data_IF_474979545189
#
_entry.id   IF_474979545189
#
_cell.length_a   1.000
_cell.length_b   1.000
_cell.length_c   1.000
_cell.angle_alpha   90.00
_cell.angle_beta   90.00
_cell.angle_gamma   90.00
#
_symmetry.space_group_name_H-M   'P 1'
#
loop_
_entity.id
_entity.type
_entity.pdbx_description
1 polymer ?
#
# COMPACT_ATOMS: atom_id res chain seq x y z
N UNK A 1 44.77 17.85 2.03
CA UNK A 1 44.46 18.13 3.38
C UNK A 1 42.88 18.34 3.51
N UNK A 2 41.81 17.09 4.56
CA UNK A 2 40.87 16.74 4.49
C UNK A 2 40.06 17.77 5.02
N UNK A 3 39.11 18.02 4.19
CA UNK A 3 38.01 18.73 5.14
C UNK A 3 36.81 18.09 5.37
N UNK A 4 37.41 17.04 6.62
CA UNK A 4 36.27 16.65 7.03
C UNK A 4 36.06 17.40 8.60
N UNK A 5 34.93 17.63 8.71
CA UNK A 5 33.75 18.39 9.54
C UNK A 5 33.34 17.79 9.88
N UNK A 6 34.08 17.85 11.36
CA UNK A 6 33.89 17.17 12.80
C UNK A 6 32.10 17.72 13.03
N UNK A 7 31.16 16.88 12.88
CA UNK A 7 29.66 17.41 13.13
C UNK A 7 29.62 15.83 14.53
N UNK A 8 30.11 16.16 15.67
CA UNK A 8 29.70 15.26 16.41
C UNK A 8 28.44 15.86 17.20
N UNK A 9 27.18 15.05 17.08
CA UNK A 9 26.12 16.02 18.13
C UNK A 9 25.22 14.99 18.78
N UNK A 10 25.76 15.06 19.86
CA UNK A 10 25.41 13.93 21.02
C UNK A 10 24.15 14.34 21.88
N UNK A 11 23.02 15.07 21.16
CA UNK A 11 21.67 15.27 22.32
C UNK A 11 21.30 13.91 22.56
N UNK A 12 21.96 13.96 23.96
CA UNK A 12 21.09 12.98 25.12
C UNK A 12 21.75 13.29 26.86
N UNK A 13 20.89 13.40 27.73
CA UNK A 13 21.03 13.00 28.88
C UNK A 13 20.77 14.32 30.24
N UNK A 14 19.70 15.09 30.06
CA UNK A 14 19.16 15.55 31.40
C UNK A 14 19.25 14.54 32.80
N UNK A 15 19.75 14.71 33.78
CA UNK A 15 20.38 14.86 34.97
C UNK A 15 19.50 13.96 36.12
N UNK A 16 20.42 13.06 37.18
CA UNK A 16 19.47 12.25 37.90
C UNK A 16 19.00 12.36 38.97
N UNK A 17 17.84 12.20 39.60
CA UNK A 17 17.22 11.83 41.03
C UNK A 17 17.42 12.60 42.09
N UNK A 18 16.62 13.12 43.03
CA UNK A 18 15.56 12.00 43.72
C UNK A 18 14.66 13.24 44.06
N UNK A 19 13.21 13.14 44.66
CA UNK A 19 12.06 13.25 44.97
C UNK A 19 12.09 13.61 46.33
N UNK A 20 11.36 14.64 47.38
CA UNK A 20 11.10 14.68 48.65
C UNK A 20 9.87 14.51 48.91
N UNK A 21 9.60 14.49 50.19
CA UNK A 21 8.06 13.59 50.64
C UNK A 21 7.01 14.00 51.37
N UNK A 22 5.84 13.74 51.66
CA UNK A 22 4.95 14.67 51.98
C UNK A 22 4.38 14.65 53.12
N UNK A 23 3.85 15.72 53.78
CA UNK A 23 2.87 16.07 54.90
C UNK A 23 1.51 17.12 54.49
N UNK A 24 0.40 17.45 55.71
CA UNK A 24 -1.05 16.94 55.28
C UNK A 24 -1.94 18.37 55.37
N UNK A 25 -3.33 18.68 55.27
CA UNK A 25 -3.91 18.30 56.37
C UNK A 25 -5.71 18.57 55.63
N UNK A 26 -6.36 17.65 55.75
CA UNK A 26 -7.96 17.67 55.90
C UNK A 26 -8.71 19.01 56.07
N UNK A 27 -10.08 19.00 55.07
CA UNK A 27 -11.26 19.25 55.97
C UNK A 27 -12.12 19.42 54.96
N UNK A 28 -13.39 18.80 54.56
CA UNK A 28 -14.73 18.84 55.80
C UNK A 28 -15.32 17.47 55.25
N UNK A 29 -16.20 16.84 55.63
CA UNK A 29 -17.69 15.68 55.16
C UNK A 29 -18.46 17.04 55.41
N UNK A 30 -19.74 16.65 54.10
CA UNK A 30 -21.02 15.58 55.20
C UNK A 30 -21.94 15.26 54.19
N UNK A 31 -22.64 14.29 54.21
CA UNK A 31 -24.03 14.24 54.35
C UNK A 31 -24.66 14.00 52.98
N UNK A 32 -25.46 12.69 52.14
CA UNK A 32 -26.89 12.10 52.58
C UNK A 32 -27.54 13.38 51.60
N UNK A 33 -28.34 12.63 50.83
CA UNK A 33 -29.67 11.49 50.91
C UNK A 33 -30.18 11.28 49.79
N UNK A 34 -30.77 10.03 49.22
CA UNK A 34 -31.16 9.72 48.11
C UNK A 34 -32.86 10.00 47.74
N UNK A 35 -33.92 9.67 46.79
CA UNK A 35 -33.49 9.00 45.56
C UNK A 35 -35.07 9.79 44.45
N UNK A 36 -34.72 9.86 43.32
CA UNK A 36 -35.74 10.00 41.77
C UNK A 36 -35.97 8.97 40.64
N UNK A 37 -36.52 8.51 41.17
CA UNK A 37 -36.77 7.03 39.83
C UNK A 37 -37.66 7.44 39.18
N UNK A 38 -38.44 7.56 37.42
CA UNK A 38 -38.86 7.29 36.58
C UNK A 38 -38.74 8.52 35.82
N UNK A 39 -39.13 8.44 34.23
CA UNK A 39 -39.36 7.44 33.46
C UNK A 39 -38.91 6.82 32.36
N UNK A 40 -39.85 6.05 31.56
CA UNK A 40 -39.25 5.03 30.58
C UNK A 40 -39.44 5.94 29.53
N UNK A 41 -38.07 6.20 28.28
CA UNK A 41 -38.25 6.58 27.02
C UNK A 41 -37.21 5.38 26.32
N UNK A 42 -37.47 4.33 26.34
CA UNK A 42 -37.12 3.54 25.10
C UNK A 42 -37.55 3.94 23.53
N UNK A 43 -36.26 4.93 22.92
CA UNK A 43 -36.47 4.69 21.28
C UNK A 43 -34.80 4.99 21.11
N UNK A 44 -34.47 3.41 20.69
CA UNK A 44 -34.51 3.21 19.23
C UNK A 44 -33.39 4.11 18.64
N UNK A 45 -32.31 4.95 19.24
CA UNK A 45 -30.94 4.69 18.42
C UNK A 45 -30.84 3.29 17.26
N UNK A 46 -31.17 3.34 16.52
CA UNK A 46 -30.07 2.64 15.06
C UNK A 46 -29.00 2.35 15.44
N UNK A 47 -28.63 1.14 15.31
CA UNK A 47 -27.65 0.31 15.02
C UNK A 47 -27.41 1.28 12.95
N UNK A 48 -26.21 2.68 13.72
CA UNK A 48 -25.69 2.89 12.75
C UNK A 48 -24.54 1.65 12.02
N UNK A 49 -24.98 1.33 11.17
CA UNK A 49 -24.32 -0.54 10.41
C UNK A 49 -22.98 0.79 9.69
N UNK A 50 -22.27 0.36 10.64
CA UNK A 50 -21.04 0.79 9.90
C UNK A 50 -21.18 0.49 8.04
N UNK A 51 -20.70 1.35 7.53
CA UNK A 51 -20.77 1.48 5.94
C UNK A 51 -19.92 0.12 5.83
N UNK A 52 -20.40 -0.67 5.37
CA UNK A 52 -19.98 -2.04 4.95
C UNK A 52 -19.31 -1.44 3.83
N UNK A 53 -17.82 -1.81 4.15
CA UNK A 53 -17.06 -1.33 3.23
C UNK A 53 -17.02 -2.35 2.12
N UNK A 54 -17.78 -2.53 1.15
CA UNK A 54 -17.49 -3.23 0.47
C UNK A 54 -16.57 -3.28 -1.12
N UNK A 55 -15.72 -4.24 -0.48
CA UNK A 55 -14.73 -4.03 -0.78
C UNK A 55 -14.75 -4.37 -2.50
N UNK A 56 -14.51 -3.67 -3.40
CA UNK A 56 -14.93 -3.66 -4.74
C UNK A 56 -13.63 -4.17 -5.43
N UNK A 57 -13.76 -5.78 -5.91
CA UNK A 57 -13.20 -6.46 -6.61
C UNK A 57 -13.10 -5.80 -7.80
N UNK A 58 -12.04 -6.80 -8.47
CA UNK A 58 -11.27 -6.51 -10.19
C UNK A 58 -12.69 -7.27 -10.70
N UNK A 59 -13.70 -7.59 -10.94
CA UNK A 59 -15.17 -7.89 -11.24
C UNK A 59 -15.34 -6.59 -12.02
N UNK A 60 -15.12 -5.30 -11.60
CA UNK A 60 -15.91 -4.52 -12.54
C UNK A 60 -14.56 -3.52 -13.63
N UNK A 61 -13.36 -4.27 -13.21
CA UNK A 61 -11.98 -3.23 -13.85
C UNK A 61 -11.70 -4.14 -15.65
N UNK A 62 -11.72 -2.67 -16.34
CA UNK A 62 -11.33 -3.13 -17.42
C UNK A 62 -10.41 -4.64 -17.67
N UNK A 63 -10.76 -5.27 -18.77
CA UNK A 63 -9.69 -6.47 -19.38
C UNK A 63 -8.50 -6.02 -18.97
N UNK A 64 -7.74 -5.04 -19.73
CA UNK A 64 -6.56 -4.54 -18.89
C UNK A 64 -6.00 -3.27 -18.77
N UNK A 65 -5.41 -3.67 -17.37
CA UNK A 65 -5.04 -1.91 -17.06
C UNK A 65 -3.41 -2.17 -16.65
N UNK A 66 -3.35 -0.69 -16.09
CA UNK A 66 -2.01 -0.46 -15.84
C UNK A 66 -2.21 -0.80 -13.69
N UNK A 67 -1.17 -1.23 -13.73
CA UNK A 67 -0.77 -1.22 -12.11
C UNK A 67 0.64 -0.54 -11.66
N UNK A 68 0.52 0.80 -11.36
CA UNK A 68 1.65 1.59 -11.03
C UNK A 68 2.24 1.13 -9.48
N UNK A 69 3.20 0.81 -9.05
CA UNK A 69 4.04 0.88 -7.80
C UNK A 69 4.52 1.76 -7.30
N UNK A 70 3.76 2.34 -6.28
CA UNK A 70 4.34 3.62 -5.51
C UNK A 70 5.46 3.19 -4.95
N UNK A 71 6.84 3.88 -5.37
CA UNK A 71 8.31 3.88 -4.68
C UNK A 71 8.18 3.91 -3.11
N UNK A 72 7.70 5.10 -2.57
CA UNK A 72 8.04 5.20 -1.31
C UNK A 72 6.91 4.88 -0.36
N UNK A 73 6.04 3.82 -0.85
CA UNK A 73 5.12 2.79 0.01
C UNK A 73 4.89 1.48 -0.28
N UNK A 74 5.62 1.15 -1.29
CA UNK A 74 5.02 -0.25 -2.47
C UNK A 74 4.23 -0.53 -2.36
N UNK A 75 3.22 0.46 -2.59
CA UNK A 75 1.22 0.03 -2.44
C UNK A 75 1.68 -0.17 -4.03
N UNK A 76 0.63 -0.58 -4.49
CA UNK A 76 -0.19 -0.88 -6.01
C UNK A 76 -1.28 -0.15 -5.71
N UNK A 77 -1.00 0.85 -6.91
CA UNK A 77 -2.40 1.76 -7.45
C UNK A 77 -3.00 1.06 -8.79
N UNK A 78 -3.91 1.30 -9.14
CA UNK A 78 -5.20 1.13 -10.31
C UNK A 78 -4.65 1.92 -10.91
N UNK A 79 -3.98 2.14 -12.65
CA UNK A 79 -3.57 3.71 -12.67
C UNK A 79 -4.89 3.16 -14.50
N UNK A 80 -5.38 3.98 -14.95
CA UNK A 80 -5.54 3.73 -16.35
C UNK A 80 -4.34 3.70 -17.48
N UNK A 81 -3.29 4.91 -17.32
CA UNK A 81 -2.32 4.88 -18.30
C UNK A 81 -0.72 4.71 -17.89
N UNK A 82 -0.34 4.20 -18.64
CA UNK A 82 1.39 4.46 -18.92
C UNK A 82 1.62 5.35 -18.25
N UNK A 83 2.41 6.06 -16.54
CA UNK A 83 3.27 6.95 -16.45
C UNK A 83 1.93 8.28 -15.50
N UNK A 84 0.90 7.90 -15.32
CA UNK A 84 0.04 8.13 -14.39
C UNK A 84 0.68 7.44 -12.51
N UNK A 85 0.73 8.38 -11.62
CA UNK A 85 1.05 7.99 -10.40
C UNK A 85 -0.43 8.06 -9.10
N UNK A 86 -1.47 8.60 -10.00
CA UNK A 86 -2.81 8.46 -9.34
C UNK A 86 -3.80 8.02 -9.98
N UNK A 87 -4.10 7.06 -8.67
CA UNK A 87 -5.03 6.12 -9.57
C UNK A 87 -6.07 5.00 -7.49
N UNK A 88 -6.74 4.35 -8.17
CA UNK A 88 -7.68 3.17 -6.70
C UNK A 88 -6.16 2.60 -6.33
N UNK A 89 -6.08 2.65 -5.12
CA UNK A 89 -5.16 1.78 -4.09
C UNK A 89 -5.80 0.07 -3.83
N UNK A 90 -4.98 -0.44 -4.25
CA UNK A 90 -5.47 -2.11 -4.45
C UNK A 90 -6.21 -2.32 -2.90
N UNK A 91 -7.31 -3.12 -2.99
CA UNK A 91 -7.65 -3.36 -1.85
C UNK A 91 -7.14 -5.00 -1.32
N UNK A 92 -7.07 -5.60 -0.49
CA UNK A 92 -7.16 -6.95 -0.13
C UNK A 92 -7.58 -7.90 -1.41
N UNK A 93 -8.98 -7.92 -1.06
CA UNK A 93 -9.64 -8.55 -2.38
C UNK A 93 -9.00 -8.41 -3.76
N UNK A 94 -8.85 -6.93 -4.39
CA UNK A 94 -8.46 -6.68 -5.64
C UNK A 94 -6.77 -7.34 -5.59
N UNK A 95 -6.12 -7.74 -4.89
CA UNK A 95 -4.92 -8.43 -4.63
C UNK A 95 -4.87 -9.80 -5.09
N UNK A 96 -6.03 -10.25 -4.14
CA UNK A 96 -6.27 -11.89 -4.56
C UNK A 96 -6.85 -12.05 -5.39
N UNK A 97 -7.92 -11.29 -6.39
CA UNK A 97 -7.87 -11.52 -7.60
C UNK A 97 -7.14 -11.42 -8.83
N UNK A 98 -5.97 -10.13 -8.31
CA UNK A 98 -4.82 -10.33 -9.34
C UNK A 98 -4.00 -11.50 -9.29
N UNK A 99 -3.99 -12.08 -8.07
CA UNK A 99 -3.12 -13.16 -8.25
C UNK A 99 -3.78 -14.23 -8.22
N UNK A 100 -5.22 -14.40 -8.08
CA UNK A 100 -5.47 -15.37 -8.82
C UNK A 100 -5.90 -15.63 -10.48
N UNK A 101 -6.06 -14.24 -10.95
CA UNK A 101 -6.77 -14.32 -12.32
C UNK A 101 -5.79 -13.50 -13.47
N UNK A 102 -5.16 -12.31 -12.81
CA UNK A 102 -4.26 -11.69 -13.21
C UNK A 102 -3.21 -12.26 -14.02
N UNK A 103 -2.87 -11.80 -14.96
CA UNK A 103 -1.40 -12.03 -15.87
C UNK A 103 -0.66 -10.86 -16.84
N UNK A 104 0.43 -10.96 -16.20
CA UNK A 104 1.32 -9.79 -16.65
C UNK A 104 2.10 -9.94 -17.83
N UNK A 105 1.87 -9.01 -18.59
CA UNK A 105 2.18 -8.42 -19.90
C UNK A 105 3.21 -7.89 -20.39
N UNK A 106 3.22 -7.04 -19.41
CA UNK A 106 4.23 -6.34 -19.74
C UNK A 106 4.86 -5.17 -18.35
N UNK A 107 6.06 -4.89 -18.23
CA UNK A 107 6.22 -3.98 -17.18
C UNK A 107 7.32 -2.95 -17.94
N UNK A 108 6.82 -1.89 -17.12
CA UNK A 108 7.46 -0.30 -17.64
C UNK A 108 8.22 0.26 -16.46
N UNK A 109 9.43 0.61 -16.80
CA UNK A 109 9.86 1.25 -15.79
C UNK A 109 10.79 2.78 -16.04
N UNK A 110 10.25 4.23 -15.45
CA UNK A 110 10.02 5.37 -15.79
C UNK A 110 11.42 5.77 -14.28
N UNK A 111 12.52 6.54 -15.53
CA UNK A 111 13.85 7.11 -14.43
C UNK A 111 13.82 8.26 -14.61
N UNK A 112 14.13 9.45 -13.52
CA UNK A 112 13.87 10.53 -13.44
C UNK A 112 15.67 11.09 -14.07
N UNK A 113 16.03 12.12 -15.23
CA UNK A 113 17.18 12.48 -15.61
C UNK A 113 17.88 12.63 -14.12
N UNK A 114 17.41 13.25 -13.22
CA UNK A 114 18.87 13.17 -11.88
C UNK A 114 18.99 12.14 -11.49
N UNK A 115 18.58 10.72 -11.97
CA UNK A 115 18.56 9.36 -11.31
C UNK A 115 18.66 8.35 -12.11
N UNK A 116 19.00 8.54 -14.01
CA UNK A 116 19.27 7.61 -14.59
C UNK A 116 20.27 6.71 -14.28
N UNK A 117 21.25 6.80 -13.88
CA UNK A 117 22.24 5.82 -13.39
C UNK A 117 21.95 5.25 -11.78
N UNK A 118 20.99 5.58 -11.40
CA UNK A 118 19.97 4.63 -10.82
C UNK A 118 19.38 3.54 -11.12
N UNK A 119 19.25 3.36 -12.41
CA UNK A 119 18.26 2.55 -13.19
C UNK A 119 18.64 1.02 -12.81
N UNK A 120 17.22 0.62 -12.25
CA UNK A 120 17.90 -0.85 -11.84
C UNK A 120 17.82 -1.89 -13.32
N UNK A 121 18.59 -2.96 -12.84
CA UNK A 121 19.03 -4.13 -14.28
C UNK A 121 17.55 -4.10 -14.70
N UNK A 122 17.64 -4.44 -16.20
CA UNK A 122 16.46 -5.20 -16.86
C UNK A 122 15.83 -6.63 -16.19
N UNK A 123 16.80 -7.29 -15.42
CA UNK A 123 15.97 -8.56 -14.81
C UNK A 123 15.40 -8.30 -13.69
N UNK A 124 15.79 -7.19 -13.05
CA UNK A 124 15.02 -6.87 -11.91
C UNK A 124 13.87 -6.17 -12.17
N UNK A 125 13.79 -5.61 -13.08
CA UNK A 125 12.61 -4.79 -13.95
C UNK A 125 11.84 -5.81 -13.85
N UNK A 126 11.83 -6.59 -14.96
CA UNK A 126 11.19 -7.80 -15.17
C UNK A 126 10.88 -8.70 -13.92
N UNK A 127 11.34 -8.93 -12.80
CA UNK A 127 11.03 -9.57 -11.98
C UNK A 127 10.05 -8.89 -10.60
N UNK A 128 9.87 -7.40 -11.19
CA UNK A 128 9.04 -6.81 -10.18
C UNK A 128 7.47 -7.63 -10.16
N UNK A 129 6.42 -8.33 -11.17
CA UNK A 129 5.46 -8.72 -10.47
C UNK A 129 5.46 -10.23 -9.91
N UNK A 130 7.00 -10.86 -9.70
CA UNK A 130 7.17 -12.12 -8.78
C UNK A 130 7.34 -11.62 -7.57
N UNK A 131 7.33 -10.06 -7.06
CA UNK A 131 7.13 -9.42 -5.50
C UNK A 131 5.58 -9.49 -5.68
N UNK A 132 4.94 -9.61 -5.98
CA UNK A 132 3.48 -9.39 -5.79
C UNK A 132 2.79 -10.65 -5.72
N UNK A 133 3.14 -11.70 -6.00
CA UNK A 133 2.52 -13.07 -6.50
C UNK A 133 1.76 -13.17 -7.91
N UNK A 134 2.20 -11.71 -9.36
CA UNK A 134 1.55 -11.86 -10.32
C UNK A 134 1.91 -12.78 -11.03
N UNK A 135 1.26 -13.70 -11.80
CA UNK A 135 1.59 -14.70 -12.70
C UNK A 135 2.31 -13.64 -13.78
N UNK A 136 2.96 -13.81 -14.33
CA UNK A 136 3.71 -13.71 -15.57
C UNK A 136 4.11 -14.88 -17.08
N UNK A 137 4.20 -14.63 -17.83
CA UNK A 137 4.59 -15.26 -18.73
C UNK A 137 5.87 -15.78 -18.60
N UNK A 138 6.46 -16.48 -19.50
CA UNK A 138 7.88 -16.66 -20.06
C UNK A 138 8.89 -15.13 -20.02
N UNK A 139 9.49 -14.93 -18.92
CA UNK A 139 9.92 -13.71 -19.55
C UNK A 139 10.69 -13.16 -20.52
N UNK A 140 10.81 -13.97 -21.36
CA UNK A 140 11.49 -13.71 -23.20
C UNK A 140 10.21 -12.90 -23.65
N UNK A 141 9.07 -13.68 -23.36
CA UNK A 141 7.50 -12.95 -23.94
C UNK A 141 7.10 -11.89 -23.14
N UNK A 142 7.87 -11.14 -22.16
CA UNK A 142 7.24 -10.35 -21.52
C UNK A 142 7.84 -9.29 -22.31
N UNK A 143 6.95 -7.67 -22.24
CA UNK A 143 7.70 -6.98 -22.48
C UNK A 143 8.33 -5.74 -21.78
N UNK A 144 9.29 -5.04 -22.03
CA UNK A 144 9.48 -4.28 -21.18
C UNK A 144 9.75 -2.90 -21.96
N UNK A 145 9.51 -1.85 -20.91
CA UNK A 145 9.65 -0.52 -21.52
C UNK A 145 10.47 0.22 -20.62
N UNK A 146 11.77 0.67 -20.74
CA UNK A 146 12.31 1.56 -20.08
C UNK A 146 12.39 3.13 -20.36
N UNK A 147 11.72 4.50 -19.79
CA UNK A 147 11.62 5.80 -20.70
C UNK A 147 12.69 6.48 -19.38
N UNK A 148 13.60 7.68 -19.73
CA UNK A 148 13.72 9.02 -18.89
C UNK A 148 12.60 9.59 -18.83
N UNK A 149 12.73 10.14 -18.03
CA UNK A 149 11.28 10.95 -17.55
C UNK A 149 11.78 12.79 -17.26
N UNK A 150 11.30 13.69 -17.65
CA UNK A 150 11.64 15.14 -16.62
C UNK A 150 10.85 15.10 -15.45
N UNK A 151 11.49 16.30 -14.81
CA UNK A 151 10.48 16.71 -13.29
C UNK A 151 9.71 17.01 -13.64
N UNK A 152 8.69 16.14 -12.08
CA UNK A 152 7.30 16.61 -12.29
C UNK A 152 6.61 15.12 -12.98
N UNK A 153 7.41 14.71 -13.76
CA UNK A 153 6.51 13.27 -14.35
C UNK A 153 6.76 12.06 -13.32
N UNK A 154 5.36 11.27 -13.61
CA UNK A 154 5.39 10.22 -12.64
C UNK A 154 6.82 9.21 -12.66
N UNK A 155 7.37 8.68 -11.78
CA UNK A 155 8.57 7.90 -11.56
C UNK A 155 8.02 6.42 -10.86
N UNK A 156 8.69 5.26 -11.40
CA UNK A 156 9.25 4.00 -10.34
C UNK A 156 8.61 2.97 -11.33
N UNK A 157 7.89 2.01 -11.42
CA UNK A 157 7.64 0.87 -12.00
C UNK A 157 5.83 0.66 -12.18
N UNK A 158 5.80 0.27 -13.00
CA UNK A 158 4.03 -0.19 -14.26
C UNK A 158 4.56 -1.14 -14.58
N UNK A 159 2.79 -2.14 -14.24
CA UNK A 159 2.98 -3.43 -14.69
C UNK A 159 1.53 -3.23 -15.52
N UNK A 160 1.57 -4.02 -16.87
CA UNK A 160 0.82 -4.20 -17.96
C UNK A 160 -0.43 -5.29 -16.90
N UNK A 161 -1.70 -5.54 -16.48
CA UNK A 161 -2.04 -6.70 -16.26
C UNK A 161 -3.30 -6.93 -16.95
N UNK A 162 -3.52 -8.02 -17.77
CA UNK A 162 -4.07 -8.68 -18.19
C UNK A 162 -5.45 -9.52 -17.13
N UNK A 163 -7.06 -9.06 -17.22
CA UNK A 163 -7.33 -10.69 -16.44
C UNK A 163 -8.07 -11.59 -17.51
N UNK A 164 -7.40 -13.22 -17.06
CA UNK A 164 -7.74 -14.13 -17.89
C UNK A 164 -9.34 -14.60 -17.52
N UNK A 165 -9.68 -14.85 -18.12
CA UNK A 165 -11.14 -15.55 -18.43
C UNK A 165 -11.41 -16.45 -17.55
N UNK A 166 -12.50 -17.00 -17.29
CA UNK A 166 -12.69 -18.16 -16.39
C UNK A 166 -12.20 -19.44 -17.13
N UNK A 167 -12.68 -19.47 -18.78
CA UNK A 167 -12.07 -20.45 -19.56
C UNK A 167 -10.32 -20.58 -19.68
N UNK A 168 -9.45 -19.69 -19.98
CA UNK A 168 -8.20 -19.61 -19.46
C UNK A 168 -7.49 -20.07 -18.40
N UNK A 169 -8.26 -19.54 -16.86
CA UNK A 169 -7.79 -20.60 -15.98
C UNK A 169 -8.00 -21.76 -15.43
N UNK A 170 -9.41 -22.34 -16.49
CA UNK A 170 -9.63 -23.87 -16.25
C UNK A 170 -8.87 -24.74 -17.27
N UNK A 171 -8.37 -23.87 -18.43
CA UNK A 171 -7.34 -25.22 -19.64
C UNK A 171 -6.08 -24.86 -19.00
N UNK A 172 -5.87 -23.95 -17.99
CA UNK A 172 -3.92 -23.71 -17.73
C UNK A 172 -4.14 -25.30 -16.74
N UNK A 173 -4.91 -26.08 -16.25
CA UNK A 173 -4.50 -27.52 -15.66
C UNK A 173 -4.12 -28.96 -16.49
N UNK A 174 -3.89 -28.29 -17.58
CA UNK A 174 -3.61 -29.23 -19.09
C UNK A 174 -2.08 -28.98 -19.22
N UNK A 175 -0.91 -28.79 -18.70
CA UNK A 175 0.13 -28.98 -19.55
C UNK A 175 0.62 -30.11 -20.00
N UNK A 176 0.76 -30.40 -21.19
CA UNK A 176 1.11 -31.67 -21.67
C UNK A 176 2.78 -31.71 -21.07
N UNK A 177 3.34 -32.60 -20.74
CA UNK A 177 4.65 -32.90 -20.21
C UNK A 177 5.10 -33.76 -21.60
N UNK A 178 5.92 -32.79 -22.00
CA UNK A 178 7.14 -33.08 -22.98
C UNK A 178 8.44 -32.65 -22.37
#
# INVERSE_FOLDING_TARGET
MSIFDRLISTLTGAEDKPAPAPAPTRATSSQEEEPRRRFMGRDGLADESEPAVVEKGLEHAPAEFWVHIQPATQRLLLVPDLGVAEGEEFTARMMADLQRAGWCEEVAYHAGYDQYWKMPSQESILRAPSLYHIPTPLLNRMKMETKLVKQGEPRGFWMRVRMRSAEELSAGGEHPAV
#
